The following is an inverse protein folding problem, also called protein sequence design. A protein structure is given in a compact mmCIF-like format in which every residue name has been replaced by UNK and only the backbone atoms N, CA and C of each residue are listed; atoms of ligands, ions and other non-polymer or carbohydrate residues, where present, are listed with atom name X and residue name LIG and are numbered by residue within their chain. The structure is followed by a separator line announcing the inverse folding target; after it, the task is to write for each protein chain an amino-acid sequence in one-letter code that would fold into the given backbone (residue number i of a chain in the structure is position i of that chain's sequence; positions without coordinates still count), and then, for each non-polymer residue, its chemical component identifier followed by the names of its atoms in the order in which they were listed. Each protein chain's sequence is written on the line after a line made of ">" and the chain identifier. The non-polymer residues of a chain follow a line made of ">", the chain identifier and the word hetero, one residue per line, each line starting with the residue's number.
data_IF_087499468096
#
_entry.id   IF_087499468096
#
_cell.length_a   1.000
_cell.length_b   1.000
_cell.length_c   1.000
_cell.angle_alpha   90.00
_cell.angle_beta   90.00
_cell.angle_gamma   90.00
#
_symmetry.space_group_name_H-M   'P 1'
#
loop_
_entity.id
_entity.type
_entity.pdbx_description
1 polymer ?
#
# COMPACT_ATOMS: atom_id res chain seq x y z
N UNK A 1 -14.30 -0.21 0.57
CA UNK A 1 -14.71 -2.17 0.57
C UNK A 1 -14.31 -2.91 0.96
N UNK A 2 -14.99 -3.88 1.75
CA UNK A 2 -13.49 -4.44 2.51
C UNK A 2 -12.72 -5.96 2.25
N UNK A 3 -11.83 -4.97 1.61
CA UNK A 3 -10.64 -5.71 0.73
C UNK A 3 -9.65 -6.37 1.84
N UNK A 4 -9.26 -5.61 2.86
CA UNK A 4 -8.23 -5.76 4.01
C UNK A 4 -9.24 -6.88 4.17
N UNK A 5 -10.36 -7.27 4.89
CA UNK A 5 -11.12 -8.52 5.58
C UNK A 5 -10.80 -9.78 5.03
N UNK A 6 -11.27 -9.64 3.76
CA UNK A 6 -11.12 -10.43 3.14
C UNK A 6 -10.15 -11.33 2.59
N UNK A 7 -9.13 -10.15 2.53
CA UNK A 7 -7.48 -10.95 2.54
C UNK A 7 -7.16 -11.49 3.73
N UNK A 8 -7.44 -10.87 4.95
CA UNK A 8 -7.25 -11.31 6.35
C UNK A 8 -7.68 -12.75 6.36
N UNK A 9 -8.82 -13.22 5.99
CA UNK A 9 -10.03 -14.18 5.85
C UNK A 9 -8.84 -15.36 5.08
N UNK A 10 -8.41 -14.83 4.04
CA UNK A 10 -7.65 -15.73 2.68
C UNK A 10 -6.06 -15.71 3.74
N UNK A 11 -5.65 -15.30 4.10
CA UNK A 11 -3.90 -15.52 4.72
C UNK A 11 -4.75 -16.00 5.98
N UNK A 12 -5.40 -16.49 6.84
CA UNK A 12 -6.29 -17.06 8.27
C UNK A 12 -6.36 -18.47 7.51
N UNK A 13 -6.86 -18.77 6.41
CA UNK A 13 -7.55 -20.22 6.14
C UNK A 13 -6.85 -20.74 5.19
N UNK A 14 -6.07 -22.09 5.69
CA UNK A 14 -4.63 -22.94 4.99
C UNK A 14 -5.61 -23.97 3.52
N UNK A 15 -6.77 -23.58 3.46
CA UNK A 15 -7.79 -24.01 2.02
C UNK A 15 -7.74 -22.82 1.02
N UNK A 16 -7.56 -21.69 1.82
CA UNK A 16 -7.63 -20.38 0.61
C UNK A 16 -5.87 -20.10 -0.19
N UNK A 17 -5.39 -19.55 -1.25
CA UNK A 17 -4.92 -19.39 -1.51
C UNK A 17 -4.52 -17.83 -2.06
N UNK A 18 -5.75 -17.28 -2.05
CA UNK A 18 -5.57 -16.04 -2.80
C UNK A 18 -7.17 -15.45 -3.54
N UNK A 19 -7.01 -14.46 -4.69
CA UNK A 19 -7.93 -14.11 -5.19
C UNK A 19 -7.20 -13.05 -6.55
N UNK A 20 -8.62 -12.88 -7.49
CA UNK A 20 -7.89 -11.94 -8.29
C UNK A 20 -8.42 -10.40 -8.53
N UNK A 21 -7.97 -9.44 -8.31
CA UNK A 21 -9.06 -8.29 -8.22
C UNK A 21 -8.94 -7.93 -10.15
N UNK A 22 -10.02 -7.74 -10.54
CA UNK A 22 -10.58 -7.20 -11.84
C UNK A 22 -10.73 -5.86 -11.68
N UNK A 23 -10.31 -5.13 -12.21
CA UNK A 23 -9.32 -5.60 -13.11
C UNK A 23 -7.58 -4.49 -12.27
N UNK A 24 -6.68 -4.62 -13.21
CA UNK A 24 -5.45 -3.70 -12.91
C UNK A 24 -5.40 -2.32 -13.31
N UNK A 25 -6.03 -2.09 -14.56
CA UNK A 25 -5.99 -0.72 -15.13
C UNK A 25 -7.43 -0.68 -16.00
N UNK A 26 -7.98 0.29 -15.99
CA UNK A 26 -9.41 0.65 -16.73
C UNK A 26 -8.53 0.17 -18.33
N UNK A 27 -9.95 -0.30 -18.63
CA UNK A 27 -9.86 -0.73 -20.43
C UNK A 27 -10.45 0.43 -21.25
N UNK A 28 -9.70 1.77 -20.97
CA UNK A 28 -10.41 2.86 -21.38
C UNK A 28 -9.74 3.57 -22.85
N UNK A 29 -10.30 3.95 -23.69
CA UNK A 29 -9.46 4.37 -24.71
C UNK A 29 -9.52 5.92 -24.79
N UNK A 30 -8.49 6.79 -25.23
CA UNK A 30 -8.73 8.06 -25.08
C UNK A 30 -9.53 8.97 -26.46
N UNK A 31 -10.52 9.49 -26.18
CA UNK A 31 -11.44 10.21 -27.76
C UNK A 31 -11.48 11.66 -27.04
N UNK A 32 -11.99 12.13 -28.18
CA UNK A 32 -12.64 13.90 -28.18
C UNK A 32 -13.94 13.69 -28.92
N UNK A 33 -14.81 14.65 -28.02
CA UNK A 33 -15.93 14.90 -28.06
C UNK A 33 -15.78 15.95 -29.81
N UNK A 34 -16.44 15.04 -31.04
CA UNK A 34 -16.51 16.04 -31.55
C UNK A 34 -18.12 15.30 -32.97
N UNK A 35 -18.08 16.59 -33.56
CA UNK A 35 -18.58 18.00 -33.58
C UNK A 35 -18.52 18.51 -32.16
N UNK A 36 -17.74 19.51 -31.18
CA UNK A 36 -17.78 19.71 -30.21
C UNK A 36 -16.62 20.62 -29.79
N UNK A 37 -16.47 20.78 -28.54
CA UNK A 37 -15.08 21.40 -27.76
C UNK A 37 -14.19 20.94 -27.65
N UNK A 38 -13.77 19.79 -27.58
CA UNK A 38 -12.70 18.96 -28.10
C UNK A 38 -12.40 18.47 -26.70
N UNK A 39 -13.15 18.58 -25.96
CA UNK A 39 -12.75 17.79 -24.65
C UNK A 39 -12.47 16.32 -24.49
N UNK A 40 -11.25 15.81 -24.08
CA UNK A 40 -11.24 14.50 -24.36
C UNK A 40 -12.05 13.87 -22.79
N UNK A 41 -12.14 12.67 -23.32
CA UNK A 41 -12.98 11.38 -22.30
C UNK A 41 -12.66 10.23 -22.55
N UNK A 42 -12.78 9.53 -22.23
CA UNK A 42 -12.19 7.83 -22.29
C UNK A 42 -13.70 7.20 -22.45
N UNK A 43 -13.23 6.14 -23.51
CA UNK A 43 -14.48 5.21 -23.50
C UNK A 43 -13.88 3.88 -23.73
N UNK A 44 -14.89 3.31 -23.07
CA UNK A 44 -14.56 1.09 -23.22
C UNK A 44 -15.73 1.24 -23.89
N UNK A 45 -15.07 -0.62 -24.50
CA UNK A 45 -15.74 -1.13 -25.32
C UNK A 45 -16.91 -1.06 -26.29
N UNK A 46 -16.43 -1.02 -27.90
CA UNK A 46 -17.21 -1.39 -29.43
C UNK A 46 -18.39 -0.16 -29.58
N UNK A 47 -17.98 1.15 -28.61
CA UNK A 47 -18.83 2.09 -28.75
C UNK A 47 -18.27 3.48 -28.85
N UNK A 48 -16.93 3.38 -29.25
CA UNK A 48 -15.52 4.28 -29.46
C UNK A 48 -16.27 5.64 -30.60
N UNK A 49 -16.67 6.67 -30.12
CA UNK A 49 -17.42 7.51 -30.84
C UNK A 49 -18.84 7.94 -31.06
N UNK A 50 -19.52 7.06 -29.74
CA UNK A 50 -20.68 7.41 -29.49
C UNK A 50 -20.82 8.03 -28.39
N UNK A 51 -21.00 9.55 -28.14
CA UNK A 51 -21.74 10.23 -27.12
C UNK A 51 -22.90 9.92 -26.88
N UNK A 52 -24.03 9.47 -28.01
CA UNK A 52 -25.38 9.63 -27.44
C UNK A 52 -25.33 8.01 -26.75
N UNK A 53 -24.80 7.60 -26.93
CA UNK A 53 -24.56 6.19 -25.94
C UNK A 53 -25.00 6.08 -24.66
N UNK A 54 -24.37 6.85 -24.14
CA UNK A 54 -24.22 7.21 -22.70
C UNK A 54 -25.74 7.98 -22.37
N UNK A 55 -26.35 8.39 -23.06
CA UNK A 55 -28.16 8.86 -23.03
C UNK A 55 -28.76 7.76 -23.33
N UNK A 56 -28.63 6.74 -23.47
CA UNK A 56 -29.30 5.78 -24.05
C UNK A 56 -29.37 4.70 -23.21
N UNK A 57 -28.40 4.52 -22.58
CA UNK A 57 -28.23 3.44 -20.83
C UNK A 57 -27.71 4.00 -19.46
N UNK A 58 -29.16 3.97 -19.13
CA UNK A 58 -29.42 4.84 -17.54
C UNK A 58 -29.53 3.55 -16.63
N UNK A 59 -27.93 3.42 -16.25
CA UNK A 59 -28.13 2.15 -15.73
C UNK A 59 -26.83 1.25 -15.90
N UNK A 60 -26.18 1.55 -16.86
CA UNK A 60 -25.01 0.83 -17.18
C UNK A 60 -23.85 1.03 -17.04
N UNK A 61 -23.42 2.42 -16.52
CA UNK A 61 -22.33 3.60 -16.04
C UNK A 61 -20.66 2.76 -16.06
N UNK A 62 -21.11 1.73 -15.19
CA UNK A 62 -19.80 1.46 -14.42
C UNK A 62 -18.91 0.23 -15.18
N UNK A 63 -19.06 -0.62 -16.55
CA UNK A 63 -18.18 -1.27 -16.99
C UNK A 63 -17.08 -0.96 -17.47
N UNK A 64 -16.09 -1.32 -17.41
CA UNK A 64 -14.74 -0.93 -17.95
C UNK A 64 -13.61 0.19 -17.20
N UNK A 65 -14.55 0.90 -16.04
CA UNK A 65 -13.31 1.36 -15.11
C UNK A 65 -13.15 0.77 -13.63
N UNK A 66 -13.81 -0.28 -13.44
CA UNK A 66 -12.90 -1.16 -12.28
C UNK A 66 -11.44 -1.69 -12.12
N UNK A 67 -10.89 -0.94 -13.04
CA UNK A 67 -9.43 -1.16 -12.76
C UNK A 67 -8.60 -0.12 -11.22
N UNK A 68 -7.70 -0.84 -10.88
CA UNK A 68 -6.84 0.05 -9.46
C UNK A 68 -6.40 1.13 -10.06
N UNK A 69 -6.05 1.15 -11.41
CA UNK A 69 -5.06 2.39 -12.16
C UNK A 69 -5.88 2.75 -13.33
N UNK A 70 -6.37 4.28 -12.97
CA UNK A 70 -7.12 4.53 -14.45
C UNK A 70 -6.34 4.84 -15.78
N UNK A 71 -7.41 4.60 -16.92
CA UNK A 71 -6.73 4.41 -18.13
C UNK A 71 -6.28 5.87 -18.54
N UNK A 72 -5.39 6.75 -17.94
CA UNK A 72 -4.48 7.38 -18.23
C UNK A 72 -3.43 6.63 -17.21
N UNK A 73 -2.93 5.91 -16.57
CA UNK A 73 -2.12 5.49 -15.57
C UNK A 73 -1.80 6.02 -14.33
N UNK A 74 -3.00 6.35 -14.22
CA UNK A 74 -3.58 7.53 -12.68
C UNK A 74 -3.51 6.17 -11.34
N UNK A 75 -3.13 6.12 -10.70
CA UNK A 75 -3.47 5.16 -10.06
C UNK A 75 -4.51 5.71 -8.76
N UNK A 76 -5.81 4.69 -8.53
CA UNK A 76 -7.07 5.16 -7.83
C UNK A 76 -6.62 5.16 -6.58
N UNK A 77 -7.35 5.48 -5.68
CA UNK A 77 -7.55 5.35 -3.92
C UNK A 77 -7.31 3.77 -3.63
N UNK A 78 -7.96 2.86 -4.34
CA UNK A 78 -8.18 1.29 -4.16
C UNK A 78 -6.93 0.80 -4.36
N UNK A 79 -6.11 1.55 -5.23
CA UNK A 79 -5.05 0.46 -5.61
C UNK A 79 -3.55 0.68 -4.43
N UNK A 80 -3.76 2.30 -3.34
CA UNK A 80 -2.84 2.15 -2.12
C UNK A 80 -3.66 1.56 -1.04
N UNK A 81 -5.15 1.35 -1.23
CA UNK A 81 -5.47 -0.10 -0.22
C UNK A 81 -4.66 -1.24 -0.26
N UNK A 82 -4.91 -2.02 -2.11
CA UNK A 82 -4.39 -3.25 -2.28
C UNK A 82 -2.36 -3.08 -1.99
N UNK A 83 -2.00 -2.21 -2.50
CA UNK A 83 -0.52 -2.40 -2.40
C UNK A 83 0.03 -2.59 -0.71
N UNK A 84 -1.04 -1.92 0.46
CA UNK A 84 -0.95 -2.53 1.63
C UNK A 84 -1.00 -3.41 2.38
N UNK A 85 -2.17 -4.21 1.37
CA UNK A 85 -3.39 -5.56 1.83
C UNK A 85 -1.84 -6.26 1.46
N UNK A 86 -1.48 -6.35 0.22
CA UNK A 86 -0.34 -7.03 -0.21
C UNK A 86 0.76 -7.27 0.08
N UNK A 87 1.14 -6.57 0.89
CA UNK A 87 2.44 -6.60 2.25
C UNK A 87 3.19 -8.12 2.46
N UNK A 88 4.01 -8.07 1.71
CA UNK A 88 4.49 -9.80 2.40
C UNK A 88 4.97 -9.75 4.18
N UNK A 89 5.33 -8.46 4.17
CA UNK A 89 6.60 -8.04 5.19
C UNK A 89 5.39 -6.87 6.21
N UNK A 90 4.84 -7.48 7.59
CA UNK A 90 4.00 -6.64 8.53
C UNK A 90 4.57 -6.50 9.48
N UNK A 91 4.22 -4.74 10.00
CA UNK A 91 5.01 -4.12 11.26
C UNK A 91 3.28 -4.17 11.90
N UNK A 92 3.69 -4.53 13.13
CA UNK A 92 2.87 -3.91 13.93
C UNK A 92 3.28 -3.12 15.25
N UNK A 93 2.44 -2.32 15.45
CA UNK A 93 2.76 -1.55 17.20
C UNK A 93 2.58 -2.40 18.61
N UNK A 94 3.46 -2.86 19.07
CA UNK A 94 3.22 -3.43 20.03
C UNK A 94 3.58 -2.61 21.45
N UNK A 95 4.87 -1.82 21.89
CA UNK A 95 4.93 -0.67 23.02
C UNK A 95 5.89 -0.18 22.21
N UNK A 96 5.63 1.08 21.89
CA UNK A 96 6.24 1.91 21.22
C UNK A 96 6.71 3.01 22.28
N UNK A 97 6.55 2.94 23.52
CA UNK A 97 7.21 3.75 24.49
C UNK A 97 8.68 2.76 24.65
N UNK A 98 8.48 1.31 24.65
CA UNK A 98 9.94 0.90 24.58
C UNK A 98 10.30 0.64 23.35
N UNK A 99 10.14 1.07 22.13
CA UNK A 99 10.39 0.79 20.87
C UNK A 99 10.16 -0.38 20.28
N UNK A 100 9.05 -1.25 20.60
CA UNK A 100 9.33 -2.89 20.77
C UNK A 100 7.73 -2.69 19.19
N UNK A 101 8.25 -3.16 18.62
CA UNK A 101 7.30 -3.86 17.24
C UNK A 101 7.48 -5.15 16.76
N UNK A 102 6.06 -5.81 16.69
CA UNK A 102 5.72 -6.80 16.14
C UNK A 102 6.15 -6.91 14.21
N UNK A 103 7.08 -8.04 13.76
CA UNK A 103 7.77 -7.91 12.31
C UNK A 103 7.12 -9.94 12.40
N UNK A 104 6.11 -9.62 11.42
CA UNK A 104 5.76 -11.00 10.65
C UNK A 104 5.81 -10.82 9.12
N UNK A 105 6.95 -12.00 8.59
CA UNK A 105 7.13 -12.42 6.93
C UNK A 105 6.21 -13.32 6.62
N UNK A 106 5.37 -13.11 5.82
CA UNK A 106 4.20 -13.84 5.14
C UNK A 106 4.99 -14.15 3.10
N UNK A 107 6.36 -14.10 3.49
CA UNK A 107 7.12 -14.41 2.31
C UNK A 107 6.92 -16.19 2.97
N UNK A 108 6.51 -17.24 1.42
CA UNK A 108 6.64 -18.53 1.49
C UNK A 108 7.90 -18.77 1.54
N UNK A 109 9.21 -18.46 0.74
CA UNK A 109 10.08 -18.82 0.59
C UNK A 109 11.64 -17.97 0.65
N UNK A 110 11.04 -17.19 1.07
CA UNK A 110 12.46 -15.99 1.46
C UNK A 110 12.44 -15.38 2.83
N UNK A 111 13.43 -15.28 3.32
CA UNK A 111 14.19 -14.72 4.59
C UNK A 111 14.04 -13.38 4.91
N UNK A 112 14.27 -12.49 5.68
CA UNK A 112 14.00 -11.19 5.71
C UNK A 112 15.23 -10.89 6.06
N UNK A 113 16.19 -11.34 6.20
CA UNK A 113 17.51 -10.69 6.04
C UNK A 113 17.62 -10.58 5.03
N UNK A 114 17.73 -11.04 3.91
CA UNK A 114 17.55 -10.41 2.33
C UNK A 114 17.16 -8.60 2.10
N UNK A 115 16.40 -8.11 3.28
CA UNK A 115 15.84 -6.83 3.18
C UNK A 115 17.11 -6.18 4.20
N UNK A 116 17.12 -4.62 4.04
CA UNK A 116 17.34 -3.79 4.91
C UNK A 116 16.86 -2.84 5.10
N UNK A 117 16.40 -2.54 6.74
CA UNK A 117 15.65 -1.80 7.46
C UNK A 117 16.23 -0.84 7.80
N UNK A 118 15.17 0.30 7.95
CA UNK A 118 15.27 1.61 8.67
C UNK A 118 14.22 1.85 9.37
N UNK A 119 14.17 2.77 10.37
CA UNK A 119 13.19 3.50 11.14
C UNK A 119 13.45 5.45 11.12
N UNK A 120 12.30 5.85 10.88
CA UNK A 120 12.46 6.93 11.09
C UNK A 120 11.02 7.74 11.73
N UNK A 121 11.61 8.88 12.70
CA UNK A 121 10.58 9.68 13.49
C UNK A 121 10.68 10.76 13.52
N UNK A 122 9.24 11.28 12.76
CA UNK A 122 9.02 12.26 12.79
C UNK A 122 8.15 13.18 13.66
N UNK A 123 8.72 14.73 13.85
CA UNK A 123 7.86 15.48 14.60
C UNK A 123 7.16 16.43 13.65
N UNK A 124 5.63 16.88 14.02
CA UNK A 124 5.19 17.19 12.74
C UNK A 124 5.15 17.36 11.58
N UNK A 125 5.19 16.16 11.05
CA UNK A 125 5.46 16.32 9.74
C UNK A 125 7.19 16.09 9.56
N UNK A 126 8.05 16.80 10.09
CA UNK A 126 9.48 16.44 10.18
C UNK A 126 10.58 15.48 10.38
N UNK A 127 11.16 15.46 9.65
CA UNK A 127 12.18 14.47 10.09
C UNK A 127 12.98 14.56 11.37
N UNK A 128 12.80 13.90 12.49
CA UNK A 128 13.08 14.26 13.43
C UNK A 128 14.32 12.98 13.90
N UNK A 129 14.32 11.87 13.22
CA UNK A 129 15.64 11.03 13.61
C UNK A 129 15.77 10.11 12.75
N UNK A 130 16.40 8.68 12.41
CA UNK A 130 16.02 7.94 11.71
C UNK A 130 17.46 6.97 12.33
N UNK A 131 17.52 5.36 12.30
CA UNK A 131 18.47 4.42 12.14
C UNK A 131 17.88 2.84 11.52
N UNK A 132 18.80 2.24 11.93
CA UNK A 132 18.80 1.11 10.89
C UNK A 132 18.60 -0.25 11.75
N UNK A 133 17.95 -1.04 11.39
CA UNK A 133 18.17 -2.76 12.15
C UNK A 133 18.07 -3.41 11.13
N UNK A 134 18.55 -4.83 11.79
CA UNK A 134 18.54 -5.86 11.19
C UNK A 134 17.55 -7.27 11.32
N UNK A 135 16.83 -7.66 10.55
CA UNK A 135 15.67 -8.87 10.57
C UNK A 135 16.40 -9.81 10.43
N UNK A 136 16.67 -10.86 10.81
CA UNK A 136 16.30 -12.35 10.52
C UNK A 136 15.32 -12.92 10.96
N UNK A 137 14.48 -13.38 9.90
CA UNK A 137 13.05 -14.02 10.26
C UNK A 137 12.78 -15.18 9.15
N UNK A 138 12.19 -16.27 9.43
CA UNK A 138 12.27 -17.65 8.14
C UNK A 138 10.33 -16.95 7.75
N UNK A 139 10.49 -17.90 6.60
CA UNK A 139 8.65 -17.47 6.17
C UNK A 139 8.12 -18.16 7.05
N UNK A 140 6.77 -16.93 7.07
CA UNK A 140 5.82 -17.35 7.75
C UNK A 140 6.06 -17.33 9.59
N UNK A 141 7.18 -16.61 9.95
CA UNK A 141 7.28 -16.57 11.14
C UNK A 141 7.05 -15.45 11.72
N UNK A 142 6.47 -15.13 12.78
CA UNK A 142 6.79 -13.95 13.70
C UNK A 142 7.61 -13.61 14.73
N UNK A 143 8.09 -11.96 14.87
CA UNK A 143 8.62 -12.05 16.14
C UNK A 143 8.96 -10.29 16.42
N UNK A 144 9.08 -10.03 17.97
CA UNK A 144 8.70 -8.74 18.34
C UNK A 144 10.62 -8.55 18.40
N UNK A 145 10.75 -6.89 17.69
CA UNK A 145 11.71 -6.56 17.85
C UNK A 145 12.01 -5.03 18.61
N UNK A 146 12.83 -4.97 18.97
CA UNK A 146 13.24 -3.79 20.03
C UNK A 146 13.84 -2.45 19.08
N UNK A 147 13.83 -1.56 18.87
CA UNK A 147 13.98 -0.59 17.95
C UNK A 147 14.98 0.70 18.76
N UNK A 148 16.04 0.72 18.51
CA UNK A 148 16.49 1.87 19.91
C UNK A 148 15.95 3.21 18.93
N UNK A 149 14.88 3.29 19.55
CA UNK A 149 14.11 5.14 19.03
C UNK A 149 14.78 6.17 20.10
N UNK A 150 14.65 7.30 19.28
CA UNK A 150 15.16 8.52 20.28
C UNK A 150 13.86 8.49 21.35
N UNK A 151 14.77 9.18 22.66
CA UNK A 151 13.54 9.38 23.27
C UNK A 151 12.48 10.47 22.94
N UNK A 152 11.10 10.22 23.23
CA UNK A 152 10.11 10.71 22.56
C UNK A 152 9.79 11.96 23.81
N UNK A 153 10.13 13.52 23.74
CA UNK A 153 9.94 14.67 24.67
C UNK A 153 8.33 14.57 24.67
N UNK A 154 7.97 15.31 26.08
CA UNK A 154 7.08 15.30 26.39
C UNK A 154 6.28 16.98 26.38
N UNK A 155 6.34 17.42 24.62
CA UNK A 155 6.75 18.87 24.35
C UNK A 155 5.40 18.77 23.94
N UNK A 156 3.70 18.18 24.26
CA UNK A 156 2.53 18.60 23.02
C UNK A 156 2.89 17.77 21.35
N UNK A 157 3.74 17.87 21.09
CA UNK A 157 3.86 17.78 20.22
C UNK A 157 3.73 16.50 19.21
N UNK A 158 3.62 16.21 17.99
CA UNK A 158 2.97 14.58 17.17
C UNK A 158 4.14 14.22 16.82
N UNK A 159 4.44 12.80 17.13
CA UNK A 159 5.53 12.30 16.48
C UNK A 159 4.78 10.93 16.18
N UNK A 160 5.38 10.26 14.75
CA UNK A 160 5.18 9.32 14.24
C UNK A 160 6.17 8.49 13.75
N UNK A 161 6.25 7.21 14.09
CA UNK A 161 7.19 6.30 13.68
C UNK A 161 6.51 5.76 12.37
N UNK A 162 7.77 5.79 11.47
CA UNK A 162 7.73 5.11 9.96
C UNK A 162 8.38 4.17 9.97
N UNK A 163 8.20 3.31 9.61
CA UNK A 163 8.99 1.57 9.26
C UNK A 163 9.11 1.18 7.28
N UNK A 164 10.50 1.28 6.89
CA UNK A 164 10.56 0.80 6.31
C UNK A 164 11.58 -0.66 5.79
N UNK A 165 10.99 -1.60 4.66
CA UNK A 165 11.77 -2.32 4.08
C UNK A 165 12.12 -2.07 2.86
N UNK A 166 13.71 -2.31 2.55
CA UNK A 166 14.57 -1.87 1.08
C UNK A 166 15.05 -3.21 0.53
N UNK A 167 14.84 -3.22 -0.41
CA UNK A 167 15.77 -4.24 -0.97
C UNK A 167 17.23 -3.67 -1.37
N UNK A 168 17.51 -5.50 -0.71
CA UNK A 168 19.55 -5.21 -0.41
C UNK A 168 20.30 -5.01 -2.17
N UNK A 169 19.56 -5.75 -3.38
CA UNK A 169 20.06 -6.46 -4.54
C UNK A 169 18.81 -6.12 -5.35
N UNK A 170 19.62 -5.81 -6.25
CA UNK A 170 18.63 -5.24 -7.31
C UNK A 170 17.84 -6.51 -8.40
N UNK A 171 17.15 -6.69 -8.62
CA UNK A 171 16.86 -7.93 -9.41
C UNK A 171 16.51 -7.15 -10.93
N UNK A 172 16.27 -8.26 -12.11
CA UNK A 172 15.80 -7.60 -13.30
C UNK A 172 14.68 -7.22 -13.25
N UNK A 173 13.56 -7.20 -12.81
CA UNK A 173 12.49 -5.89 -12.24
C UNK A 173 12.28 -5.28 -11.25
N UNK A 174 13.29 -5.33 -9.94
CA UNK A 174 13.50 -4.90 -9.15
C UNK A 174 14.59 -3.99 -8.59
N UNK A 175 14.72 -2.86 -8.95
CA UNK A 175 15.80 -1.80 -8.55
C UNK A 175 16.03 -2.10 -6.86
N UNK A 176 17.52 -2.00 -6.37
CA UNK A 176 18.06 -1.60 -5.19
C UNK A 176 17.15 -0.70 -4.27
N UNK A 177 17.33 -0.74 -3.38
CA UNK A 177 16.75 0.35 -2.67
C UNK A 177 15.16 0.96 -2.94
N UNK A 178 14.33 -0.37 -3.39
CA UNK A 178 12.90 -0.24 -3.73
C UNK A 178 12.42 -0.62 -2.39
N UNK A 179 11.51 1.04 -1.94
CA UNK A 179 10.74 0.84 -0.43
C UNK A 179 9.67 -0.39 -1.26
N UNK A 180 9.72 -1.06 -0.39
CA UNK A 180 8.70 -2.34 -0.47
C UNK A 180 7.47 -2.31 0.66
N UNK A 181 7.85 -1.56 1.50
CA UNK A 181 7.32 -1.33 2.62
C UNK A 181 7.29 0.08 3.75
N UNK A 182 6.00 0.78 3.80
CA UNK A 182 6.35 2.46 4.61
C UNK A 182 4.95 1.84 5.32
N UNK A 183 4.86 2.13 7.02
CA UNK A 183 3.98 2.39 7.89
C UNK A 183 4.36 3.29 8.69
N UNK A 184 3.17 3.95 9.00
CA UNK A 184 3.29 5.12 9.98
C UNK A 184 2.33 4.79 11.19
N UNK A 185 2.90 4.81 12.19
CA UNK A 185 2.16 4.99 13.70
C UNK A 185 2.53 6.39 14.56
N UNK A 186 1.44 6.95 15.03
CA UNK A 186 1.46 7.50 16.11
C UNK A 186 2.27 7.05 16.72
N UNK A 187 3.54 7.49 17.93
CA UNK A 187 4.28 7.03 19.08
C UNK A 187 3.44 7.22 20.23
N UNK A 188 2.49 8.31 20.32
CA UNK A 188 1.56 8.18 21.56
C UNK A 188 0.06 7.83 20.76
N UNK A 189 -0.58 7.30 21.86
CA UNK A 189 -1.62 7.39 22.01
C UNK A 189 -2.41 8.99 22.16
N UNK A 190 -2.88 9.66 21.55
CA UNK A 190 -3.56 10.62 21.69
C UNK A 190 -4.60 10.69 22.56
N UNK A 191 -4.71 10.65 23.60
CA UNK A 191 -6.04 10.71 24.59
C UNK A 191 -7.03 11.81 23.95
N UNK A 192 -7.61 11.35 23.10
CA UNK A 192 -8.81 12.97 23.14
C UNK A 192 -9.68 12.63 24.20
N UNK A 193 -9.39 13.50 24.97
CA UNK A 193 -10.08 13.39 26.07
C UNK A 193 -11.65 14.44 25.47
#
# INVERSE_FOLDING_TARGET
>A
GNFKDLWDVIYDSPNLQGGFIWDFMDQGFKMKTEPGDGRIYWTYNGKMGSYKWLEDRKGELNTGTDGLISANGIPKPQAYEVKKVYQYIQFNAKDLSKGIVSIRNRYDFTNLNEYAFTWEVYKNGEKFSTGNFNVELKPHAEKEVRLNLPVIPEDGNEYFLNLYAYTKVATDLIPVHLSLIHISEPTRHSLIS
#
